data_IF_519970699024
#
_entry.id   IF_519970699024
#
_cell.length_a   1.000
_cell.length_b   1.000
_cell.length_c   1.000
_cell.angle_alpha   90.00
_cell.angle_beta   90.00
_cell.angle_gamma   90.00
#
_symmetry.space_group_name_H-M   'P 1'
#
loop_
_entity.id
_entity.type
_entity.pdbx_description
1 polymer ?
#
# COMPACT_ATOMS: atom_id res chain seq x y z
N UNK A 1 9.38 3.38 -7.56
CA UNK A 1 10.38 1.85 -8.04
C UNK A 1 10.52 2.28 -9.22
N UNK A 2 11.81 2.40 -9.94
CA UNK A 2 12.40 2.75 -11.33
C UNK A 2 12.54 1.27 -12.04
N UNK A 3 12.27 1.08 -13.05
CA UNK A 3 12.09 0.36 -13.98
C UNK A 3 13.02 0.48 -15.73
N UNK A 4 13.76 -0.39 -16.15
CA UNK A 4 14.24 -0.33 -17.40
C UNK A 4 13.72 -1.68 -17.95
N UNK A 5 12.88 -1.93 -19.43
CA UNK A 5 12.36 -2.45 -19.61
C UNK A 5 11.68 -3.23 -18.41
N UNK A 6 11.41 -4.63 -18.36
CA UNK A 6 10.90 -5.12 -17.01
C UNK A 6 11.63 -5.67 -16.18
N UNK A 7 12.75 -4.84 -15.82
CA UNK A 7 13.32 -5.04 -14.28
C UNK A 7 13.60 -3.87 -13.78
N UNK A 8 13.51 -3.81 -12.58
CA UNK A 8 13.64 -3.06 -11.21
C UNK A 8 15.22 -2.83 -11.48
N UNK A 9 15.01 -1.48 -11.29
CA UNK A 9 16.69 -1.07 -11.58
C UNK A 9 16.76 0.03 -10.04
N UNK A 10 15.85 0.74 -9.57
CA UNK A 10 16.20 0.93 -8.05
C UNK A 10 14.89 1.59 -7.52
N UNK A 11 15.06 1.85 -6.24
CA UNK A 11 13.94 2.41 -5.33
C UNK A 11 14.48 3.96 -4.72
N UNK A 12 13.52 4.81 -4.75
CA UNK A 12 14.09 6.26 -4.53
C UNK A 12 12.73 6.79 -3.44
N UNK A 13 12.80 8.10 -2.91
CA UNK A 13 12.11 8.37 -2.02
C UNK A 13 12.28 7.63 -0.20
N UNK A 14 13.16 8.03 -0.07
CA UNK A 14 13.03 7.10 1.52
C UNK A 14 12.78 8.11 2.61
N UNK A 15 11.95 8.84 1.91
CA UNK A 15 11.11 10.17 2.75
C UNK A 15 10.53 9.82 4.48
N UNK A 16 9.80 8.81 3.61
CA UNK A 16 9.27 8.15 4.91
C UNK A 16 9.66 6.63 5.28
N UNK A 17 11.10 6.14 4.81
CA UNK A 17 11.42 5.32 5.67
C UNK A 17 12.02 5.42 7.18
N UNK A 18 11.69 4.40 7.80
CA UNK A 18 11.32 4.30 9.07
C UNK A 18 11.77 2.42 9.76
N UNK A 19 12.08 2.76 10.94
CA UNK A 19 12.01 1.60 11.54
C UNK A 19 10.39 1.15 12.39
N UNK A 20 9.82 -0.06 11.78
CA UNK A 20 8.82 -0.65 11.82
C UNK A 20 8.53 -2.16 11.27
N UNK A 21 7.23 -2.91 11.35
CA UNK A 21 6.66 -4.59 11.17
C UNK A 21 7.19 -4.34 9.35
N UNK A 22 7.87 -5.24 8.89
CA UNK A 22 8.21 -5.55 7.58
C UNK A 22 7.13 -5.84 6.96
N UNK A 23 6.46 -6.13 7.31
CA UNK A 23 4.79 -6.28 6.44
C UNK A 23 3.73 -5.52 6.31
N UNK A 24 4.69 -4.54 6.85
CA UNK A 24 3.63 -2.99 6.46
C UNK A 24 4.13 -2.51 4.85
N UNK A 25 5.11 -2.47 5.05
CA UNK A 25 5.56 -2.25 3.40
C UNK A 25 5.12 -2.97 2.58
N UNK A 26 4.64 -4.85 2.75
CA UNK A 26 4.11 -5.33 2.14
C UNK A 26 2.56 -5.29 1.66
N UNK A 27 2.16 -4.74 3.19
CA UNK A 27 1.14 -4.20 2.83
C UNK A 27 0.18 -3.17 1.78
N UNK A 28 1.32 -2.29 2.35
CA UNK A 28 1.56 -1.14 1.45
C UNK A 28 1.30 -1.37 -0.33
N UNK A 29 1.96 -1.90 0.10
CA UNK A 29 2.52 -2.54 -1.71
C UNK A 29 1.39 -2.97 -2.28
N UNK A 30 0.85 -3.78 -1.58
CA UNK A 30 -0.31 -4.61 -1.94
C UNK A 30 -1.61 -3.87 -1.77
N UNK A 31 -1.85 -3.08 -1.31
CA UNK A 31 -3.05 -1.60 -1.35
C UNK A 31 -2.57 -0.75 -2.17
N UNK A 32 -1.53 -0.03 -2.63
CA UNK A 32 -1.09 0.50 -4.21
C UNK A 32 -1.19 -0.24 -5.10
N UNK A 33 -0.86 -1.65 -5.50
CA UNK A 33 -0.48 -2.21 -7.03
C UNK A 33 -1.27 -3.65 -7.29
N UNK A 34 -2.28 -4.12 -5.94
CA UNK A 34 -2.60 -5.60 -6.02
C UNK A 34 -4.08 -5.36 -5.83
N UNK A 35 -4.44 -3.79 -6.12
CA UNK A 35 -6.42 -3.65 -6.33
C UNK A 35 -6.98 -3.31 -8.09
N UNK A 36 -8.05 -3.10 -7.61
CA UNK A 36 -8.80 -2.59 -9.14
C UNK A 36 -9.26 -1.62 -8.56
N UNK A 37 -10.05 -0.98 -9.42
CA UNK A 37 -10.53 0.95 -9.47
C UNK A 37 -11.53 0.81 -8.11
N UNK A 38 -12.22 -0.56 -8.10
CA UNK A 38 -13.46 -1.06 -7.12
C UNK A 38 -12.52 -1.10 -5.24
N UNK A 39 -11.35 -1.33 -5.39
CA UNK A 39 -10.36 -1.35 -4.43
C UNK A 39 -10.59 -3.14 -3.93
N UNK A 40 -10.76 -3.87 -4.29
CA UNK A 40 -11.05 -5.33 -4.14
C UNK A 40 -9.64 -5.91 -4.75
N UNK A 41 -9.01 -6.94 -4.27
CA UNK A 41 -7.69 -7.36 -4.72
C UNK A 41 -7.88 -7.55 -6.59
N UNK A 42 -6.85 -7.53 -7.36
CA UNK A 42 -6.52 -7.89 -8.24
C UNK A 42 -5.76 -9.44 -8.02
N UNK A 43 -6.36 -10.31 -8.02
CA UNK A 43 -5.43 -11.47 -7.26
C UNK A 43 -4.45 -12.41 -8.76
N UNK A 44 -4.56 -12.03 -9.23
CA UNK A 44 -3.02 -12.15 -10.07
C UNK A 44 -2.02 -11.60 -9.52
N UNK A 45 -2.33 -10.15 -9.44
CA UNK A 45 -1.22 -9.47 -9.13
C UNK A 45 -0.71 -9.49 -7.46
N UNK A 46 -1.81 -10.26 -6.58
CA UNK A 46 -1.96 -9.93 -5.29
C UNK A 46 -0.95 -11.53 -5.04
N UNK A 47 -1.36 -12.62 -5.68
CA UNK A 47 -0.72 -13.57 -6.14
C UNK A 47 1.12 -13.70 -6.34
N UNK A 48 1.22 -12.95 -7.54
CA UNK A 48 2.74 -12.42 -8.11
C UNK A 48 3.69 -12.23 -7.00
N UNK A 49 2.80 -10.79 -6.32
CA UNK A 49 4.01 -10.32 -5.55
C UNK A 49 3.73 -11.33 -4.36
N UNK A 50 2.76 -11.66 -3.79
CA UNK A 50 3.43 -12.38 -2.46
C UNK A 50 4.16 -13.43 -2.61
N UNK A 51 3.72 -14.13 -3.73
CA UNK A 51 4.95 -15.50 -4.31
C UNK A 51 5.99 -14.96 -4.29
N UNK A 52 5.92 -14.21 -4.69
CA UNK A 52 7.66 -13.64 -5.02
C UNK A 52 8.83 -13.40 -3.73
N UNK A 53 7.75 -12.19 -3.14
CA UNK A 53 8.32 -11.99 -1.74
C UNK A 53 8.50 -12.87 -0.51
N UNK A 54 8.03 -14.14 -0.35
CA UNK A 54 7.92 -15.72 0.09
C UNK A 54 9.12 -16.28 -0.27
N UNK A 55 8.97 -15.95 -1.64
CA UNK A 55 9.94 -16.81 -1.44
C UNK A 55 11.87 -16.24 -1.43
N UNK A 56 11.84 -15.11 -0.68
CA UNK A 56 12.95 -14.60 0.01
C UNK A 56 12.71 -14.31 1.27
N UNK A 57 11.40 -13.99 1.63
CA UNK A 57 11.27 -14.04 3.27
C UNK A 57 9.76 -14.57 3.91
N UNK A 58 9.13 -15.77 4.14
CA UNK A 58 8.52 -15.82 4.41
C UNK A 58 7.95 -15.12 5.68
N UNK A 59 6.69 -15.05 5.64
CA UNK A 59 6.28 -14.45 6.94
C UNK A 59 6.12 -15.80 8.36
N UNK A 60 6.66 -15.25 9.37
CA UNK A 60 6.10 -15.74 10.55
C UNK A 60 4.86 -15.85 10.88
N UNK A 61 4.43 -16.43 12.29
CA UNK A 61 3.15 -16.94 12.44
C UNK A 61 2.54 -15.47 12.92
N UNK A 62 3.06 -15.03 13.57
CA UNK A 62 2.45 -13.59 13.96
C UNK A 62 1.90 -12.61 13.23
N UNK A 63 3.16 -12.27 11.93
CA UNK A 63 2.95 -11.99 10.89
C UNK A 63 1.81 -12.55 9.97
N UNK A 64 1.57 -13.62 9.86
CA UNK A 64 0.07 -14.42 9.25
C UNK A 64 -1.16 -14.09 9.73
N UNK A 65 -0.90 -14.11 11.29
CA UNK A 65 -2.10 -13.61 12.18
C UNK A 65 -2.84 -12.18 11.80
N UNK A 66 -1.61 -10.99 11.73
CA UNK A 66 -2.03 -9.76 11.74
C UNK A 66 -2.33 -9.46 10.23
N UNK A 67 -1.93 -10.24 9.09
CA UNK A 67 -1.83 -9.61 7.89
C UNK A 67 -2.82 -8.84 7.29
N UNK A 68 -4.25 -9.25 7.88
CA UNK A 68 -5.38 -8.55 7.45
C UNK A 68 -5.30 -7.23 8.35
N UNK A 69 -5.27 -7.16 9.63
CA UNK A 69 -4.92 -6.38 10.22
C UNK A 69 -3.62 -5.39 10.06
N UNK A 70 -2.74 -5.35 9.57
CA UNK A 70 -1.86 -4.77 8.70
C UNK A 70 -2.03 -3.85 8.04
N UNK A 71 -2.84 -4.99 6.48
CA UNK A 71 -3.58 -4.64 5.31
C UNK A 71 -4.83 -3.40 5.54
N UNK A 72 -5.11 -3.39 6.76
CA UNK A 72 -6.54 -2.42 6.91
C UNK A 72 -5.69 -1.05 7.92
N UNK A 73 -4.50 -1.21 8.89
CA UNK A 73 -3.60 -0.14 9.08
C UNK A 73 -3.08 0.56 8.08
N UNK A 74 -2.56 -0.13 7.00
CA UNK A 74 -1.94 0.64 5.65
C UNK A 74 -2.84 1.58 4.76
N UNK A 75 -4.03 0.79 4.22
CA UNK A 75 -5.51 1.52 4.11
C UNK A 75 -5.76 2.52 4.88
N UNK A 76 -5.86 2.89 6.06
CA UNK A 76 -6.41 3.90 6.88
C UNK A 76 -5.42 4.94 7.01
N UNK A 77 -4.30 4.36 7.15
CA UNK A 77 -3.26 5.69 7.15
C UNK A 77 -2.85 6.20 6.05
N UNK A 78 -3.11 5.76 4.61
CA UNK A 78 -2.90 6.37 3.55
C UNK A 78 -4.27 7.10 3.47
N UNK A 79 -5.43 6.89 3.61
CA UNK A 79 -6.35 7.10 3.52
C UNK A 79 -6.84 8.57 4.59
N UNK A 80 -5.76 8.51 5.60
CA UNK A 80 -6.47 9.78 6.43
C UNK A 80 -5.45 11.07 5.88
N UNK A 81 -4.40 10.18 5.47
CA UNK A 81 -3.09 11.28 5.14
C UNK A 81 -3.78 12.04 3.71
N UNK A 82 -3.99 11.74 2.92
CA UNK A 82 -5.17 12.01 1.60
C UNK A 82 -6.26 12.65 2.04
N UNK A 83 -7.00 12.60 3.05
CA UNK A 83 -7.71 13.00 3.55
C UNK A 83 -7.22 14.65 3.92
N UNK A 84 -6.22 14.40 4.69
CA UNK A 84 -5.78 15.80 5.69
C UNK A 84 -5.39 16.74 4.22
N UNK A 85 -4.70 16.21 2.96
CA UNK A 85 -4.19 16.64 2.36
C UNK A 85 -5.13 17.40 1.50
N UNK A 86 -6.46 16.83 1.49
CA UNK A 86 -7.66 17.39 0.71
C UNK A 86 -8.18 18.62 1.28
N UNK A 87 -8.36 18.67 2.36
CA UNK A 87 -8.40 20.06 3.52
C UNK A 87 -8.11 20.94 3.89
N UNK A 88 -6.64 20.01 3.93
CA UNK A 88 -5.48 21.63 4.33
C UNK A 88 -3.98 21.66 2.99
N UNK A 89 -5.13 22.39 1.61
CA UNK A 89 -4.26 22.33 0.78
C UNK A 89 -3.38 23.76 0.95
N UNK A 90 -1.97 23.24 0.58
CA UNK A 90 -1.00 24.72 0.87
C UNK A 90 -1.02 25.19 -0.27
N UNK A 91 -0.83 26.58 0.57
CA UNK A 91 -0.63 27.90 -0.79
C UNK A 91 0.05 27.43 -1.71
N UNK A 92 0.35 27.68 -2.82
CA UNK A 92 1.24 27.75 -4.07
C UNK A 92 1.82 26.38 -4.10
N UNK A 93 1.14 25.43 -4.13
CA UNK A 93 1.11 23.65 -4.16
C UNK A 93 0.37 23.71 -5.44
N UNK A 94 0.89 23.28 -7.39
CA UNK A 94 0.67 23.12 -7.92
C UNK A 94 0.08 21.60 -7.98
N UNK A 95 -1.02 21.67 -6.66
CA UNK A 95 -0.84 19.98 -6.16
C UNK A 95 -2.02 19.38 -6.48
N UNK A 96 -1.60 18.22 -7.76
CA UNK A 96 -2.68 17.40 -7.92
C UNK A 96 -2.71 16.24 -6.39
N UNK A 97 -3.90 17.20 -5.77
CA UNK A 97 -4.61 16.10 -4.63
C UNK A 97 -5.33 15.19 -5.50
N UNK A 98 -5.06 13.40 -4.74
CA UNK A 98 -5.22 12.92 -5.01
C UNK A 98 -6.36 12.41 -4.32
N UNK A 99 -7.38 11.92 -5.29
CA UNK A 99 -8.73 11.53 -3.99
C UNK A 99 -8.61 10.79 -3.13
N UNK A 100 -8.69 11.24 -2.06
CA UNK A 100 -9.18 9.90 -1.02
C UNK A 100 -9.26 8.91 -0.80
N UNK A 101 -11.01 9.47 -1.71
CA UNK A 101 -12.05 7.72 -1.82
C UNK A 101 -11.35 6.77 -2.41
N UNK A 102 -10.01 6.97 -3.02
CA UNK A 102 -9.93 5.43 -3.51
C UNK A 102 -9.68 4.74 -2.47
N UNK A 103 -8.41 5.40 -2.05
CA UNK A 103 -8.26 4.60 -0.42
C UNK A 103 -9.48 4.15 0.79
N UNK A 104 -10.30 5.10 0.64
CA UNK A 104 -11.76 4.84 1.34
C UNK A 104 -12.16 3.35 0.84
N UNK A 105 -11.91 3.32 -0.43
CA UNK A 105 -12.65 2.02 -1.22
C UNK A 105 -11.78 0.57 -0.59
N UNK A 106 -10.42 0.78 -0.78
CA UNK A 106 -9.28 -0.04 -0.21
C UNK A 106 -9.76 -0.85 1.03
N UNK A 107 -9.48 0.46 1.88
CA UNK A 107 -10.08 -0.26 3.75
C UNK A 107 -11.41 -0.67 3.60
N UNK A 108 -12.80 -0.18 3.08
CA UNK A 108 -14.04 -1.15 3.25
C UNK A 108 -13.91 -2.59 2.98
N UNK A 109 -13.08 -2.58 1.74
CA UNK A 109 -12.79 -4.20 0.99
C UNK A 109 -11.81 -4.79 2.27
N UNK A 110 -10.73 -4.17 2.98
CA UNK A 110 -10.04 -4.92 3.98
C UNK A 110 -11.19 -5.43 5.74
N UNK A 111 -11.75 -4.33 5.90
CA UNK A 111 -13.08 -4.61 6.61
C UNK A 111 -13.72 -5.75 6.93
N UNK A 112 -14.60 -6.24 5.34
CA UNK A 112 -15.16 -7.09 5.12
C UNK A 112 -14.89 -8.71 5.14
N UNK A 113 -13.22 -8.47 4.75
CA UNK A 113 -12.41 -9.88 5.30
C UNK A 113 -12.22 -10.42 6.53
#
# INVERSE_FOLDING_TARGET
VLFLNDEVTGFIDFYYACTDYLILDIAIAVNDWCVNDEGSFDEARLNAFLDAYKKIRSFNENEDQAWNDILRLASLRFWVSRLNDFYHIKEGELTYTKDPNHFKKILKQRIGL
#
